data_IF_109668015510
#
_entry.id   IF_109668015510
#
_cell.length_a   1.000
_cell.length_b   1.000
_cell.length_c   1.000
_cell.angle_alpha   90.00
_cell.angle_beta   90.00
_cell.angle_gamma   90.00
#
_symmetry.space_group_name_H-M   'P 1'
#
loop_
_entity.id
_entity.type
_entity.pdbx_description
1 polymer ?
#
# COMPACT_ATOMS: atom_id res chain seq x y z
N UNK A 1 -22.94 -0.41 32.79
CA UNK A 1 -21.54 -1.12 32.55
C UNK A 1 -21.21 -0.67 30.96
N UNK A 2 -19.85 -0.26 30.66
CA UNK A 2 -19.68 -0.16 29.75
C UNK A 2 -19.45 -1.47 28.45
N UNK A 3 -20.09 -1.59 27.33
CA UNK A 3 -19.76 -2.71 26.63
C UNK A 3 -17.89 -2.56 26.89
N UNK A 4 -17.61 -4.14 26.73
CA UNK A 4 -15.93 -4.23 26.40
C UNK A 4 -16.25 -3.35 25.07
N UNK A 5 -15.15 -2.72 24.91
CA UNK A 5 -14.63 -2.58 23.73
C UNK A 5 -14.75 -3.13 23.14
N UNK A 6 -15.46 -3.52 21.87
CA UNK A 6 -15.36 -4.36 20.98
C UNK A 6 -13.45 -4.44 20.30
N UNK A 7 -13.00 -5.58 20.93
CA UNK A 7 -11.77 -5.60 21.47
C UNK A 7 -10.83 -4.74 20.37
N UNK A 8 -10.14 -3.77 20.41
CA UNK A 8 -8.62 -3.04 19.64
C UNK A 8 -8.24 -4.13 19.43
N UNK A 9 -7.96 -4.37 18.26
CA UNK A 9 -7.09 -5.74 17.58
C UNK A 9 -5.97 -4.82 16.70
N UNK A 10 -4.71 -5.45 17.48
CA UNK A 10 -3.17 -4.57 16.07
C UNK A 10 -3.15 -4.77 15.31
N UNK A 11 -2.65 -4.18 14.32
CA UNK A 11 -2.81 -4.34 13.08
C UNK A 11 -2.03 -5.69 12.67
N UNK A 12 -2.14 -6.52 11.42
CA UNK A 12 -1.75 -7.75 11.49
C UNK A 12 -1.77 -7.99 9.85
N UNK A 13 -0.53 -7.94 8.71
CA UNK A 13 -0.87 -8.09 7.72
C UNK A 13 -0.97 -9.79 7.34
N UNK A 14 -2.16 -9.56 6.49
CA UNK A 14 -2.80 -10.90 6.22
C UNK A 14 -2.78 -11.15 4.82
N UNK A 15 -2.88 -10.38 3.53
CA UNK A 15 -1.83 -10.62 2.43
C UNK A 15 -0.49 -9.77 2.34
N UNK A 16 0.67 -10.36 2.24
CA UNK A 16 1.64 -10.00 1.74
C UNK A 16 2.03 -9.58 0.04
N UNK A 17 2.62 -8.51 0.17
CA UNK A 17 2.97 -8.61 -1.05
C UNK A 17 4.35 -9.32 -1.96
N UNK A 18 3.97 -9.63 -3.35
CA UNK A 18 5.02 -10.76 -3.98
C UNK A 18 5.26 -9.64 -4.74
N UNK A 19 6.98 -10.40 -4.78
CA UNK A 19 7.51 -9.92 -5.87
C UNK A 19 7.13 -9.97 -7.92
N UNK A 20 7.47 -9.03 -8.35
CA UNK A 20 6.77 -8.72 -9.37
C UNK A 20 7.22 -8.42 -10.56
N UNK A 21 7.57 -9.07 -11.54
CA UNK A 21 8.85 -8.81 -12.66
C UNK A 21 7.62 -8.03 -13.88
N UNK A 22 7.59 -7.06 -13.97
CA UNK A 22 6.78 -6.18 -15.07
C UNK A 22 7.76 -5.18 -16.07
N UNK A 23 7.06 -5.65 -17.49
CA UNK A 23 7.60 -4.74 -18.34
C UNK A 23 7.61 -3.23 -18.19
N UNK A 24 8.82 -2.68 -18.84
CA UNK A 24 8.35 -1.09 -18.68
C UNK A 24 7.41 -0.66 -19.48
N UNK A 25 6.92 0.74 -18.55
CA UNK A 25 5.77 1.69 -19.66
C UNK A 25 4.39 0.30 -19.17
N UNK A 26 4.32 -1.02 -18.58
CA UNK A 26 3.01 -1.59 -18.29
C UNK A 26 2.74 -1.23 -17.09
N UNK A 27 1.46 -1.55 -16.42
CA UNK A 27 1.18 -1.18 -14.87
C UNK A 27 1.27 -1.94 -14.03
N UNK A 28 1.14 -2.36 -12.75
CA UNK A 28 1.42 -3.26 -11.69
C UNK A 28 0.98 -2.54 -10.80
N UNK A 29 0.46 -3.76 -9.75
CA UNK A 29 -0.37 -3.64 -8.60
C UNK A 29 0.52 -4.54 -7.33
N UNK A 30 1.09 -3.90 -6.30
CA UNK A 30 1.63 -4.69 -5.09
C UNK A 30 0.59 -4.42 -4.52
N UNK A 31 -0.14 -6.04 -4.10
CA UNK A 31 -0.92 -6.25 -2.85
C UNK A 31 -0.33 -6.31 -1.68
N UNK A 32 -1.24 -5.44 -0.50
CA UNK A 32 -1.47 -5.22 0.98
C UNK A 32 -2.99 -5.85 1.43
N UNK A 33 -3.10 -6.56 2.70
CA UNK A 33 -4.19 -6.19 3.21
C UNK A 33 -3.57 -6.52 4.99
N UNK A 34 -4.18 -5.58 5.45
CA UNK A 34 -4.04 -5.63 7.23
C UNK A 34 -5.43 -5.43 7.46
N UNK A 35 -5.49 -6.44 8.73
CA UNK A 35 -6.90 -6.39 9.68
C UNK A 35 -6.51 -5.35 10.76
N UNK A 36 -7.48 -5.33 11.21
CA UNK A 36 -7.26 -4.53 12.47
C UNK A 36 -8.11 -3.57 13.06
N UNK A 37 -8.05 -3.36 14.28
CA UNK A 37 -9.57 -2.49 14.76
C UNK A 37 -8.63 -1.96 15.92
N UNK A 38 -8.85 0.07 15.24
CA UNK A 38 -9.36 0.48 14.17
C UNK A 38 -9.02 0.10 12.76
N UNK A 39 -9.31 0.34 11.41
CA UNK A 39 -9.02 0.12 10.17
C UNK A 39 -7.92 0.22 10.08
N UNK A 40 -6.86 -0.64 10.01
CA UNK A 40 -5.65 0.21 9.44
C UNK A 40 -5.39 1.18 8.46
N UNK A 41 -4.21 1.82 8.72
CA UNK A 41 -3.59 2.91 6.99
C UNK A 41 -2.64 1.72 6.83
N UNK A 42 -2.16 1.55 5.66
CA UNK A 42 -1.32 1.54 5.02
C UNK A 42 -0.38 2.31 4.29
N UNK A 43 0.90 2.52 4.37
CA UNK A 43 2.09 3.08 3.69
C UNK A 43 2.95 2.54 3.16
N UNK A 44 3.38 2.59 1.74
CA UNK A 44 4.50 2.10 1.33
C UNK A 44 5.81 2.64 1.72
N UNK A 45 6.97 1.62 1.43
CA UNK A 45 8.17 2.33 1.47
C UNK A 45 9.16 1.45 0.27
N UNK A 46 10.16 2.63 -0.02
CA UNK A 46 11.40 1.94 -1.08
C UNK A 46 12.53 2.28 -0.26
N UNK A 47 13.43 1.18 -0.49
CA UNK A 47 14.57 1.25 -0.11
C UNK A 47 14.99 2.12 1.53
N UNK A 48 13.42 2.70 1.96
CA UNK A 48 13.65 3.19 3.32
C UNK A 48 13.00 4.49 3.39
N UNK A 49 12.63 4.91 2.17
CA UNK A 49 11.64 6.09 1.36
C UNK A 49 10.49 6.04 1.34
N UNK A 50 9.58 7.10 2.09
CA UNK A 50 7.97 6.34 1.89
C UNK A 50 7.94 7.10 0.41
N UNK A 51 7.26 6.10 -0.33
CA UNK A 51 6.69 6.31 -1.45
C UNK A 51 5.22 7.56 -1.53
N UNK A 52 6.13 8.52 -2.47
CA UNK A 52 4.82 9.24 -2.65
C UNK A 52 3.71 8.76 -3.76
N UNK A 53 2.78 8.88 -3.29
CA UNK A 53 1.31 8.47 -4.42
C UNK A 53 0.87 9.56 -5.08
N UNK A 54 -0.07 9.47 -5.69
CA UNK A 54 -1.27 10.75 -5.98
C UNK A 54 -2.01 11.51 -4.34
N UNK A 55 -1.70 10.63 -3.72
CA UNK A 55 -2.34 11.65 -1.77
C UNK A 55 -1.66 12.59 -1.74
N UNK A 56 -0.28 12.96 -2.55
CA UNK A 56 1.20 13.97 -2.09
C UNK A 56 0.48 14.50 -3.12
N UNK A 57 1.47 14.41 -4.95
CA UNK A 57 1.28 14.59 -5.90
C UNK A 57 0.32 14.05 -6.65
N UNK A 58 -0.55 14.49 -7.12
CA UNK A 58 -1.92 14.47 -8.62
C UNK A 58 -1.31 14.02 -9.84
N UNK A 59 0.04 14.27 -9.81
CA UNK A 59 0.88 13.66 -11.12
C UNK A 59 1.67 12.52 -10.90
N UNK A 60 1.80 12.17 -10.15
CA UNK A 60 1.93 10.77 -9.15
C UNK A 60 1.64 9.31 -10.04
N UNK A 61 2.79 8.55 -11.12
CA UNK A 61 2.21 7.51 -11.46
C UNK A 61 1.86 6.36 -10.56
N UNK A 62 1.89 6.74 -9.34
CA UNK A 62 1.70 5.81 -8.23
C UNK A 62 0.35 6.22 -7.38
N UNK A 63 -0.84 5.46 -7.63
CA UNK A 63 -2.20 5.14 -6.38
C UNK A 63 -2.03 4.57 -5.32
N UNK A 64 -2.58 4.80 -4.12
CA UNK A 64 -2.62 4.07 -3.20
C UNK A 64 -4.15 3.74 -3.55
N UNK A 65 -4.43 2.76 -3.49
CA UNK A 65 -6.13 1.97 -3.77
C UNK A 65 -6.82 1.96 -2.04
N UNK A 66 -7.96 2.01 -2.26
CA UNK A 66 -8.77 1.54 -1.26
C UNK A 66 -8.55 0.11 -0.60
N UNK A 67 -8.04 -0.31 0.50
CA UNK A 67 -7.69 -1.32 0.90
C UNK A 67 -5.87 -1.25 1.22
N UNK A 68 -5.43 -0.16 0.73
CA UNK A 68 -3.44 -0.34 0.83
C UNK A 68 -2.82 -0.81 -0.05
N UNK A 69 -3.59 -1.38 -1.17
CA UNK A 69 -2.87 -1.97 -2.39
C UNK A 69 -2.06 -0.52 -2.74
N UNK A 70 -0.75 -0.65 -3.33
CA UNK A 70 0.07 0.53 -4.18
C UNK A 70 0.06 0.15 -5.47
N UNK A 71 -0.36 1.08 -6.64
CA UNK A 71 -1.10 0.85 -7.81
C UNK A 71 0.12 1.88 -8.59
N UNK A 72 0.48 0.91 -9.63
CA UNK A 72 1.85 1.82 -10.91
C UNK A 72 0.89 1.92 -11.89
N UNK A 73 0.70 3.07 -12.29
CA UNK A 73 -0.20 3.60 -13.67
C UNK A 73 0.64 2.99 -14.52
N UNK A 74 2.05 2.92 -14.42
CA UNK A 74 3.30 3.23 -15.54
C UNK A 74 4.60 2.49 -14.90
N UNK A 75 5.28 1.39 -14.50
CA UNK A 75 6.44 1.37 -14.17
C UNK A 75 7.17 1.45 -14.86
N UNK A 76 7.99 2.87 -14.35
CA UNK A 76 9.42 3.59 -14.73
C UNK A 76 10.70 3.29 -14.33
N UNK A 77 11.89 2.89 -14.91
CA UNK A 77 12.80 2.18 -14.67
C UNK A 77 13.36 3.07 -13.41
N UNK A 78 13.66 2.09 -12.05
CA UNK A 78 14.19 2.63 -11.06
C UNK A 78 15.81 3.45 -11.68
N UNK A 79 16.18 4.63 -11.05
CA UNK A 79 17.66 4.58 -11.09
C UNK A 79 18.29 3.35 -10.51
N UNK A 80 19.00 2.96 -11.29
CA UNK A 80 20.31 2.19 -10.44
C UNK A 80 21.00 2.71 -9.61
#
# INVERSE_FOLDING_TARGET
>A
GSLPELEDMAPRIVEHPVDLLVPKGEAATLTCKAEGRPPPAVEWYKDGERVETDREDPRSHRTLLPGGALFFLRILHGRR
#
